data_IF_548331187754
#
_entry.id   IF_548331187754
#
_cell.length_a   1.000
_cell.length_b   1.000
_cell.length_c   1.000
_cell.angle_alpha   90.00
_cell.angle_beta   90.00
_cell.angle_gamma   90.00
#
_symmetry.space_group_name_H-M   'P 1'
#
loop_
_entity.id
_entity.type
_entity.pdbx_description
1 polymer ?
#
# COMPACT_ATOMS: atom_id res chain seq x y z
N UNK A 1 5.64 -26.54 -14.75
CA UNK A 1 5.65 -25.80 -13.94
C UNK A 1 6.58 -24.37 -13.72
N UNK A 2 6.18 -23.30 -13.59
CA UNK A 2 7.06 -22.37 -13.42
C UNK A 2 7.65 -22.39 -11.86
N UNK A 3 8.95 -21.67 -11.57
CA UNK A 3 9.78 -21.67 -10.73
C UNK A 3 10.32 -20.29 -10.50
N UNK A 4 9.52 -19.72 -9.12
CA UNK A 4 10.57 -18.53 -8.75
C UNK A 4 11.89 -18.43 -8.42
N UNK A 5 12.93 -17.60 -8.88
CA UNK A 5 13.83 -17.49 -8.69
C UNK A 5 14.47 -18.12 -7.19
N UNK A 6 14.79 -19.36 -7.43
CA UNK A 6 15.75 -19.90 -6.44
C UNK A 6 16.16 -18.47 -4.94
N UNK A 7 16.97 -17.82 -5.65
CA UNK A 7 17.96 -16.98 -4.96
C UNK A 7 16.95 -15.79 -4.12
N UNK A 8 15.65 -14.96 -4.65
CA UNK A 8 14.69 -14.43 -4.39
C UNK A 8 14.26 -15.32 -3.33
N UNK A 9 13.93 -16.40 -3.54
CA UNK A 9 12.80 -16.96 -2.17
C UNK A 9 13.62 -17.00 -1.20
N UNK A 10 15.18 -17.60 -1.30
CA UNK A 10 15.85 -17.65 0.02
C UNK A 10 16.54 -16.39 0.67
N UNK A 11 16.47 -15.46 -0.21
CA UNK A 11 16.74 -14.27 0.50
C UNK A 11 15.71 -13.56 1.47
N UNK A 12 14.05 -13.88 0.48
CA UNK A 12 13.24 -13.52 1.60
C UNK A 12 13.07 -14.46 2.96
N UNK A 13 13.38 -15.59 2.79
CA UNK A 13 13.11 -16.45 3.90
C UNK A 13 14.25 -16.63 4.74
N UNK A 14 15.18 -15.46 4.60
CA UNK A 14 16.43 -15.69 5.86
C UNK A 14 15.56 -14.55 6.30
N UNK A 15 15.23 -13.80 6.47
CA UNK A 15 14.79 -12.97 7.55
C UNK A 15 13.88 -12.98 8.21
N UNK A 16 13.92 -12.81 9.69
CA UNK A 16 13.29 -12.90 10.66
C UNK A 16 11.83 -12.53 10.56
N UNK A 17 10.99 -12.67 10.65
CA UNK A 17 9.34 -12.00 10.79
C UNK A 17 9.35 -10.89 11.34
N UNK A 18 10.43 -10.48 12.67
CA UNK A 18 10.04 -9.42 12.81
C UNK A 18 10.69 -8.36 11.93
N UNK A 19 11.73 -8.61 10.71
CA UNK A 19 12.39 -7.86 9.95
C UNK A 19 11.68 -7.56 8.22
N UNK A 20 10.48 -8.64 8.71
CA UNK A 20 9.69 -8.15 7.30
C UNK A 20 9.34 -6.81 6.98
N UNK A 21 8.45 -6.34 6.15
CA UNK A 21 8.22 -4.95 6.09
C UNK A 21 6.81 -5.06 6.45
N UNK A 22 5.85 -4.14 7.38
CA UNK A 22 4.53 -4.45 7.43
C UNK A 22 3.52 -3.06 6.76
N UNK A 23 2.65 -3.20 5.58
CA UNK A 23 2.50 -1.57 4.97
C UNK A 23 1.03 -2.25 5.67
N UNK A 24 0.68 -0.91 6.35
CA UNK A 24 -0.82 -0.43 6.69
C UNK A 24 -1.45 0.68 5.83
N UNK A 25 -2.56 0.31 5.53
CA UNK A 25 -3.21 1.86 5.15
C UNK A 25 -3.81 2.25 6.73
N UNK A 26 -2.82 3.20 7.04
CA UNK A 26 -3.54 4.02 7.68
C UNK A 26 -4.51 5.01 8.09
N UNK A 27 -4.74 6.12 7.10
CA UNK A 27 -5.75 6.73 6.98
C UNK A 27 -6.42 7.05 5.12
N UNK A 28 -7.77 7.05 5.29
CA UNK A 28 -7.73 7.44 4.06
C UNK A 28 -8.48 9.36 4.23
N UNK A 29 -8.27 10.38 3.38
CA UNK A 29 -8.58 11.58 3.96
C UNK A 29 -9.25 12.39 2.93
N UNK A 30 -10.13 13.63 3.34
CA UNK A 30 -10.44 14.13 1.93
C UNK A 30 -9.75 15.52 2.37
N UNK A 31 -9.33 15.99 1.32
CA UNK A 31 -7.92 17.00 1.12
C UNK A 31 -9.06 18.58 1.17
N UNK A 32 -8.36 19.60 1.48
CA UNK A 32 -9.74 20.52 1.21
C UNK A 32 -9.71 20.96 -0.12
N UNK A 33 -8.53 20.90 -1.02
CA UNK A 33 -9.21 20.77 -2.52
C UNK A 33 -10.20 19.57 -3.35
N UNK A 34 -10.22 18.86 -2.14
CA UNK A 34 -11.46 17.51 -2.62
C UNK A 34 -11.39 16.58 -2.75
N UNK A 35 -9.76 16.46 -3.18
CA UNK A 35 -8.98 15.05 -3.25
C UNK A 35 -8.71 14.07 -2.20
N UNK A 36 -9.03 12.79 -2.68
CA UNK A 36 -8.75 11.59 -1.78
C UNK A 36 -7.79 12.02 -1.87
N UNK A 37 -6.50 11.52 -0.38
CA UNK A 37 -5.44 10.69 0.12
C UNK A 37 -5.24 9.46 0.90
N UNK A 38 -4.34 9.14 0.71
CA UNK A 38 -4.09 7.88 1.70
C UNK A 38 -2.89 7.97 2.34
N UNK A 39 -3.15 7.25 3.60
CA UNK A 39 -1.82 7.92 4.34
C UNK A 39 -1.59 6.35 4.32
N UNK A 40 -0.36 5.80 3.90
CA UNK A 40 0.38 4.11 4.16
C UNK A 40 1.77 4.38 5.28
N UNK A 41 1.68 3.07 6.00
CA UNK A 41 2.44 3.25 7.07
C UNK A 41 3.62 1.91 6.91
N UNK A 42 4.88 2.26 6.86
CA UNK A 42 5.69 0.79 7.29
C UNK A 42 5.45 0.72 8.83
N UNK A 43 4.58 0.00 9.20
CA UNK A 43 5.07 -0.18 10.55
C UNK A 43 5.94 -1.17 11.50
N UNK A 44 6.94 -1.69 10.41
CA UNK A 44 7.97 -2.41 10.55
C UNK A 44 9.38 -1.84 11.24
N UNK A 45 10.03 -2.53 12.14
CA UNK A 45 11.26 -2.05 13.02
C UNK A 45 12.48 -2.51 11.61
N UNK A 46 12.22 -2.55 10.60
CA UNK A 46 13.54 -1.96 9.44
C UNK A 46 12.93 -1.36 8.20
N UNK A 47 14.03 -0.51 7.21
CA UNK A 47 13.92 0.63 6.34
C UNK A 47 13.32 -0.71 5.39
N UNK A 48 12.56 -0.74 4.87
CA UNK A 48 12.21 -1.47 3.34
C UNK A 48 12.63 -0.86 2.23
N UNK A 49 14.11 -1.65 1.59
CA UNK A 49 14.19 -1.17 0.06
C UNK A 49 13.86 -1.65 -1.06
N UNK A 50 12.60 -1.63 -1.66
CA UNK A 50 12.31 -2.47 -2.55
C UNK A 50 12.94 -2.87 -4.12
N UNK A 51 12.92 -4.46 -3.85
CA UNK A 51 14.09 -4.94 -4.98
C UNK A 51 12.94 -4.52 -6.03
N UNK A 52 14.04 -3.73 -7.26
CA UNK A 52 13.38 -4.16 -8.68
C UNK A 52 12.29 -4.39 -9.24
N UNK A 53 12.22 -5.83 -8.98
CA UNK A 53 11.29 -6.47 -9.10
C UNK A 53 10.34 -6.89 -8.51
N UNK A 54 10.25 -6.58 -7.24
CA UNK A 54 9.13 -6.36 -7.00
C UNK A 54 8.06 -5.03 -6.64
N UNK A 55 9.13 -3.52 -7.06
CA UNK A 55 8.30 -2.57 -7.05
C UNK A 55 7.41 -2.81 -7.92
N UNK A 56 7.77 -3.28 -9.36
CA UNK A 56 6.27 -3.31 -10.40
C UNK A 56 5.33 -4.70 -10.22
N UNK A 57 5.16 -5.13 -8.72
CA UNK A 57 4.34 -6.07 -8.68
C UNK A 57 3.66 -5.74 -6.95
N UNK A 58 3.49 -4.84 -6.43
CA UNK A 58 3.24 -4.03 -5.71
C UNK A 58 2.43 -3.10 -5.73
N UNK A 59 1.17 -3.40 -5.63
CA UNK A 59 0.22 -2.21 -5.88
C UNK A 59 -0.92 -1.80 -5.06
N UNK A 60 -1.17 -0.46 -5.19
CA UNK A 60 -1.60 0.24 -4.08
C UNK A 60 -3.06 0.14 -5.08
N UNK A 61 -4.43 -0.33 -4.74
CA UNK A 61 -5.67 -0.23 -4.95
C UNK A 61 -6.67 0.41 -4.74
N UNK A 62 -7.80 1.09 -5.65
CA UNK A 62 -8.41 1.72 -4.76
C UNK A 62 -10.22 1.28 -5.21
N UNK A 63 -10.90 1.08 -4.33
CA UNK A 63 -12.26 0.57 -5.12
C UNK A 63 -13.47 1.58 -4.32
N UNK A 64 -14.49 2.06 -5.21
CA UNK A 64 -14.96 3.21 -4.89
C UNK A 64 -16.48 2.48 -5.12
N UNK A 65 -17.65 2.57 -4.13
CA UNK A 65 -18.66 2.47 -4.15
C UNK A 65 -18.82 0.30 -4.48
N UNK A 66 -17.91 -0.32 -4.22
CA UNK A 66 -17.43 -1.47 -4.70
C UNK A 66 -16.68 -1.71 -6.13
N UNK A 67 -16.65 -0.85 -6.65
CA UNK A 67 -15.54 -0.96 -8.66
C UNK A 67 -14.73 -0.20 -8.48
N UNK A 68 -13.73 -1.07 -8.90
CA UNK A 68 -12.30 -0.91 -8.61
C UNK A 68 -12.13 0.20 -9.60
N UNK A 69 -11.67 1.35 -9.54
CA UNK A 69 -11.14 2.28 -10.14
C UNK A 69 -10.07 2.70 -10.55
N UNK A 70 -8.66 2.45 -9.48
CA UNK A 70 -7.43 2.31 -9.85
C UNK A 70 -6.37 1.47 -9.38
N UNK A 71 -5.39 1.23 -9.89
CA UNK A 71 -4.25 0.45 -9.14
C UNK A 71 -3.26 1.20 -9.24
N UNK A 72 -2.12 1.59 -8.58
CA UNK A 72 -0.96 2.76 -8.66
C UNK A 72 0.43 1.60 -8.11
N UNK A 73 1.35 1.21 -8.85
CA UNK A 73 2.04 1.03 -8.48
C UNK A 73 2.84 1.63 -7.41
N UNK A 74 3.57 0.53 -6.68
CA UNK A 74 4.30 0.90 -5.45
C UNK A 74 5.65 2.11 -5.65
N UNK A 75 6.16 1.60 -6.91
CA UNK A 75 7.00 2.31 -7.32
C UNK A 75 6.97 3.94 -7.53
N UNK A 76 5.74 4.17 -8.15
CA UNK A 76 4.93 5.68 -8.02
C UNK A 76 4.86 6.22 -6.92
N UNK A 77 4.83 5.50 -5.89
CA UNK A 77 4.16 6.25 -4.00
C UNK A 77 5.54 6.19 -3.38
N UNK A 78 6.33 5.12 -3.49
CA UNK A 78 7.98 5.52 -2.94
C UNK A 78 9.19 4.78 -4.04
N UNK A 79 9.45 5.99 -4.40
CA UNK A 79 10.64 4.91 -5.99
C UNK A 79 11.97 4.46 -4.87
N UNK A 80 11.99 4.80 -3.62
CA UNK A 80 13.26 4.22 -3.25
C UNK A 80 13.64 3.46 -1.95
N UNK A 81 13.56 3.87 -0.65
CA UNK A 81 13.33 3.17 0.43
C UNK A 81 11.87 3.54 1.06
N UNK A 82 11.45 2.51 1.80
CA UNK A 82 10.14 2.96 3.12
C UNK A 82 10.92 2.85 4.67
N UNK A 83 10.75 3.52 5.17
CA UNK A 83 11.42 3.99 6.14
C UNK A 83 10.61 3.03 7.23
N UNK A 84 11.59 2.95 8.33
CA UNK A 84 10.67 2.42 9.74
C UNK A 84 9.91 3.50 10.42
N UNK A 85 8.90 2.76 10.54
CA UNK A 85 7.67 3.60 11.73
C UNK A 85 7.52 5.17 11.00
N UNK A 86 7.82 5.17 9.40
CA UNK A 86 7.47 6.33 8.73
C UNK A 86 6.29 6.08 8.25
N UNK A 87 5.18 6.85 7.48
CA UNK A 87 3.99 7.29 6.44
C UNK A 87 4.72 7.82 5.17
N UNK A 88 3.78 7.38 4.25
CA UNK A 88 3.91 8.22 2.72
C UNK A 88 2.64 8.78 2.67
N UNK A 89 2.29 10.34 2.22
CA UNK A 89 0.94 10.05 1.88
C UNK A 89 0.61 10.23 0.58
N UNK A 90 -0.13 9.87 -0.42
CA UNK A 90 -0.20 9.82 -1.67
C UNK A 90 -1.74 9.97 -1.82
N UNK A 91 -1.95 11.64 -2.70
CA UNK A 91 -2.61 12.16 -3.66
C UNK A 91 -3.30 11.61 -4.49
N UNK A 92 -4.70 11.22 -4.11
CA UNK A 92 -5.03 10.38 -5.94
C UNK A 92 -5.93 11.38 -6.37
N UNK A 93 -5.97 10.67 -8.00
CA UNK A 93 -6.88 11.62 -8.64
C UNK A 93 -7.98 11.53 -8.55
N UNK A 94 -8.43 11.17 -7.62
CA UNK A 94 -9.95 10.93 -7.29
C UNK A 94 -10.29 11.83 -6.47
N UNK A 95 -12.11 12.56 -6.64
CA UNK A 95 -12.38 13.76 -5.46
C UNK A 95 -13.61 13.38 -4.89
N UNK A 96 -13.75 13.43 -3.43
CA UNK A 96 -14.71 12.94 -2.81
C UNK A 96 -16.27 14.17 -2.98
N UNK A 97 -16.48 14.28 -4.19
CA UNK A 97 -17.33 15.16 -4.21
C UNK A 97 -18.63 14.84 -3.99
N UNK A 98 -18.92 13.74 -3.51
CA UNK A 98 -20.83 13.19 -2.97
C UNK A 98 -19.88 11.96 -2.07
N UNK A 99 -21.10 12.19 -0.82
CA UNK A 99 -20.85 10.69 0.33
C UNK A 99 -20.44 9.49 -0.58
N UNK A 100 -19.27 8.48 -0.63
CA UNK A 100 -18.66 7.40 -1.08
C UNK A 100 -18.25 6.48 0.27
N UNK A 101 -18.28 5.27 -0.50
CA UNK A 101 -17.66 4.40 0.12
C UNK A 101 -15.82 4.23 -0.30
N UNK A 102 -15.08 3.80 -0.12
CA UNK A 102 -13.99 3.95 -0.30
C UNK A 102 -13.17 2.48 0.29
N UNK A 103 -12.57 1.87 -0.53
CA UNK A 103 -11.45 0.39 -0.40
C UNK A 103 -10.45 0.48 -0.96
N UNK A 104 -9.17 0.43 0.45
CA UNK A 104 -8.00 0.51 -0.41
C UNK A 104 -7.37 -1.07 0.22
N UNK A 105 -6.17 -1.07 -1.14
CA UNK A 105 -5.49 -2.00 -0.23
C UNK A 105 -4.26 -2.24 -0.99
N UNK A 106 -3.40 -2.52 -0.16
CA UNK A 106 -2.09 -2.38 -0.31
C UNK A 106 -1.12 -3.76 -0.32
N UNK A 107 -0.47 -4.30 -1.34
CA UNK A 107 0.48 -5.53 -1.69
C UNK A 107 -0.82 -6.62 -1.98
N UNK A 108 -1.74 -7.11 -2.29
CA UNK A 108 -2.99 -7.10 -2.43
C UNK A 108 -2.83 -8.88 -2.81
N UNK A 109 -2.24 -8.80 -3.73
CA UNK A 109 -1.59 -9.81 -4.41
C UNK A 109 -0.12 -10.53 -3.67
N UNK A 110 0.09 -10.17 -2.25
CA UNK A 110 1.37 -10.66 -1.72
C UNK A 110 2.48 -11.01 -2.48
N UNK A 111 2.54 -10.05 -3.10
CA UNK A 111 4.47 -10.12 -3.90
C UNK A 111 5.09 -10.05 -3.45
N UNK A 112 5.05 -9.21 -1.94
CA UNK A 112 5.99 -9.35 -1.13
C UNK A 112 5.93 -9.83 0.05
N UNK A 113 6.54 -10.81 1.01
CA UNK A 113 5.92 -11.39 2.10
C UNK A 113 6.05 -10.01 3.17
N UNK A 114 4.75 -10.02 4.01
CA UNK A 114 4.73 -9.38 5.01
C UNK A 114 4.75 -9.64 6.51
N UNK A 115 4.40 -9.15 7.68
CA UNK A 115 4.82 -9.50 9.53
C UNK A 115 3.30 -9.85 9.44
N UNK A 116 2.60 -8.87 8.56
CA UNK A 116 0.84 -8.80 8.67
C UNK A 116 0.56 -8.15 7.26
N UNK A 117 -0.12 -9.34 7.33
CA UNK A 117 -1.63 -8.75 6.18
C UNK A 117 -2.72 -8.36 6.62
N UNK A 118 -2.90 -8.55 7.94
CA UNK A 118 -4.69 -7.79 7.82
C UNK A 118 -4.74 -6.30 7.64
N UNK A 119 -3.66 -5.36 8.02
CA UNK A 119 -3.35 -4.21 7.91
C UNK A 119 -3.65 -3.88 6.58
N UNK A 120 -3.40 -4.71 5.59
CA UNK A 120 -3.24 -3.64 4.06
C UNK A 120 -4.37 -3.25 3.51
N UNK A 121 -5.46 -3.41 4.59
CA UNK A 121 -7.07 -2.87 4.10
C UNK A 121 -7.54 -2.03 4.46
N UNK A 122 -7.93 -1.09 4.72
CA UNK A 122 -9.08 0.03 5.14
C UNK A 122 -10.10 0.13 4.18
N UNK A 123 -11.34 0.13 4.72
CA UNK A 123 -12.65 0.56 4.15
C UNK A 123 -13.27 1.81 4.75
N UNK A 124 -13.34 2.66 4.18
CA UNK A 124 -14.46 3.95 5.26
C UNK A 124 -15.29 4.68 3.90
N UNK A 125 -16.18 5.25 4.93
CA UNK A 125 -16.90 5.72 4.25
C UNK A 125 -16.36 7.32 4.56
N UNK A 126 -16.44 8.17 3.36
CA UNK A 126 -16.11 9.67 2.90
C UNK A 126 -17.24 10.52 2.73
N UNK A 127 -17.88 11.49 3.43
CA UNK A 127 -18.45 12.74 3.16
C UNK A 127 -17.57 13.90 2.70
N UNK A 128 -17.92 14.98 1.76
CA UNK A 128 -17.13 15.95 1.63
C UNK A 128 -17.43 17.06 2.42
N UNK A 129 -16.51 17.66 2.68
CA UNK A 129 -16.38 18.74 3.58
C UNK A 129 -15.89 20.37 2.75
N UNK A 130 -17.13 20.91 3.52
CA UNK A 130 -17.34 22.09 2.55
C UNK A 130 -17.60 23.40 3.70
#
# INVERSE_FOLDING_TARGET
>A
MKKLPLFLLLALKVLPAGELPDFKISDILVLRDGFIALKIENTSRQDFALPSAARDRIFLSLAINGVKRAEYKFKAIDPTVFLQNSFIMFKTNFRAGQPLRIRVEVNGEKAVPESDFSNNILERDLRPQF
#
